data_IF_823629105882
#
_entry.id   IF_823629105882
#
_cell.length_a   1.000
_cell.length_b   1.000
_cell.length_c   1.000
_cell.angle_alpha   90.00
_cell.angle_beta   90.00
_cell.angle_gamma   90.00
#
_symmetry.space_group_name_H-M   'P 1'
#
loop_
_entity.id
_entity.type
_entity.pdbx_description
1 polymer ?
#
# COMPACT_ATOMS: atom_id res chain seq x y z
N UNK A 1 7.28 -34.92 25.50
CA UNK A 1 6.65 -33.76 26.32
C UNK A 1 6.79 -32.72 25.02
N UNK A 2 6.13 -31.19 24.78
CA UNK A 2 5.90 -30.78 23.90
C UNK A 2 6.62 -30.39 22.64
N UNK A 3 6.30 -30.37 21.43
CA UNK A 3 6.90 -29.97 20.80
C UNK A 3 6.69 -28.18 20.48
N UNK A 4 7.69 -27.76 19.88
CA UNK A 4 8.08 -26.17 20.23
C UNK A 4 7.27 -25.56 19.38
N UNK A 5 6.48 -25.14 20.03
CA UNK A 5 5.35 -24.04 19.35
C UNK A 5 6.25 -22.65 18.88
N UNK A 6 6.24 -22.83 17.68
CA UNK A 6 7.04 -21.50 16.84
C UNK A 6 5.96 -20.30 17.33
N UNK A 7 6.79 -19.16 18.00
CA UNK A 7 6.08 -17.49 18.16
C UNK A 7 4.63 -17.67 17.37
N UNK A 8 3.43 -17.38 17.76
CA UNK A 8 2.59 -16.86 16.99
C UNK A 8 2.92 -15.48 16.22
N UNK A 9 2.69 -15.40 14.99
CA UNK A 9 2.97 -13.96 14.40
C UNK A 9 1.97 -13.70 14.27
N UNK A 10 1.15 -12.00 14.62
CA UNK A 10 0.17 -11.60 13.97
C UNK A 10 0.28 -11.40 12.01
N UNK A 11 -1.08 -11.32 11.52
CA UNK A 11 -1.01 -10.76 10.32
C UNK A 11 -1.64 -9.70 10.40
N UNK A 12 -1.33 -9.00 9.53
CA UNK A 12 -1.75 -7.40 9.51
C UNK A 12 -2.17 -7.04 7.79
N UNK A 13 -3.07 -6.70 7.90
CA UNK A 13 -3.78 -6.39 6.42
C UNK A 13 -3.84 -4.79 6.15
N UNK A 14 -2.57 -3.93 5.18
CA UNK A 14 -3.17 -3.04 5.00
C UNK A 14 -4.19 -2.82 3.75
N UNK A 15 -4.78 -2.44 3.04
CA UNK A 15 -5.61 -2.42 1.73
C UNK A 15 -5.72 -0.75 1.41
N UNK A 16 -5.96 -0.90 0.28
CA UNK A 16 -6.43 0.68 -0.39
C UNK A 16 -7.59 0.46 -1.34
N UNK A 17 -8.57 1.34 -1.69
CA UNK A 17 -9.53 1.46 -2.86
C UNK A 17 -9.49 2.58 -3.35
N UNK A 18 -9.57 2.66 -4.08
CA UNK A 18 -11.02 4.20 -5.01
C UNK A 18 -9.78 5.15 -5.02
N UNK A 19 -8.69 5.16 -5.16
CA UNK A 19 -7.75 6.35 -4.84
C UNK A 19 -8.09 6.97 -6.14
N UNK A 20 -8.04 6.67 -7.19
CA UNK A 20 -8.70 7.71 -8.43
C UNK A 20 -7.67 8.77 -8.93
N UNK A 21 -6.48 7.91 -8.87
CA UNK A 21 -5.26 8.89 -9.20
C UNK A 21 -4.51 9.99 -7.77
N UNK A 22 -5.08 9.96 -6.97
CA UNK A 22 -4.82 10.56 -5.99
C UNK A 22 -3.64 10.41 -5.55
N UNK A 23 -1.97 10.99 -6.78
CA UNK A 23 -1.06 10.45 -5.66
C UNK A 23 -0.75 11.65 -5.05
N UNK A 24 -0.59 13.00 -5.12
CA UNK A 24 -0.09 13.93 -4.20
C UNK A 24 -1.04 14.15 -2.95
N UNK A 25 -0.62 14.63 -2.13
CA UNK A 25 -1.07 15.05 -0.47
C UNK A 25 -1.89 16.46 -0.92
N UNK A 26 -3.04 16.39 -0.40
CA UNK A 26 -3.98 17.55 -0.70
C UNK A 26 -4.81 17.55 0.56
N UNK A 27 -5.87 18.54 1.03
CA UNK A 27 -6.49 18.58 1.92
C UNK A 27 -7.73 17.18 1.90
N UNK A 28 -7.63 16.23 2.91
CA UNK A 28 -8.62 15.21 2.68
C UNK A 28 -8.22 13.66 2.43
N UNK A 29 -6.62 14.15 1.57
CA UNK A 29 -6.00 13.13 0.75
C UNK A 29 -4.68 12.80 1.10
N UNK A 30 -4.40 11.55 1.39
CA UNK A 30 -2.78 11.17 2.30
C UNK A 30 -1.65 11.03 1.31
N UNK A 31 -1.79 11.08 0.12
CA UNK A 31 -0.91 11.18 -0.84
C UNK A 31 -0.16 9.61 -1.20
N UNK A 32 0.51 9.58 -1.98
CA UNK A 32 1.41 8.06 -2.08
C UNK A 32 2.97 8.31 -1.09
N UNK A 33 3.22 9.35 -1.01
CA UNK A 33 4.36 9.34 -0.35
C UNK A 33 4.60 9.18 1.18
N UNK A 34 3.22 9.89 1.66
CA UNK A 34 2.96 9.68 3.18
C UNK A 34 2.48 7.54 3.27
N UNK A 35 2.08 7.60 2.62
CA UNK A 35 1.01 5.89 2.31
C UNK A 35 2.22 5.30 2.46
N UNK A 36 3.30 5.20 1.72
CA UNK A 36 4.70 4.70 1.18
C UNK A 36 5.49 4.66 3.02
N UNK A 37 5.86 5.42 3.49
CA UNK A 37 6.34 5.33 4.85
C UNK A 37 5.38 4.95 6.00
N UNK A 38 3.76 4.81 5.56
CA UNK A 38 2.52 3.99 6.58
C UNK A 38 3.39 2.24 6.84
N UNK A 39 3.40 2.48 5.46
CA UNK A 39 3.85 0.41 4.89
C UNK A 39 5.10 0.10 5.49
N UNK A 40 6.22 1.01 4.68
CA UNK A 40 7.52 0.79 5.62
C UNK A 40 7.48 0.59 7.07
N UNK A 41 6.76 1.42 7.97
CA UNK A 41 7.04 1.52 9.30
C UNK A 41 5.95 0.34 9.65
N UNK A 42 4.86 -0.58 9.12
CA UNK A 42 4.22 -1.73 9.39
C UNK A 42 5.17 -3.04 9.15
N UNK A 43 5.53 -2.59 8.08
CA UNK A 43 6.71 -3.47 7.27
C UNK A 43 7.86 -3.82 8.20
N UNK A 44 8.20 -2.71 8.91
CA UNK A 44 9.79 -2.69 9.97
C UNK A 44 8.93 -3.42 11.01
N UNK A 45 8.26 -4.16 11.76
CA UNK A 45 7.39 -4.71 13.03
C UNK A 45 8.27 -6.15 12.64
N UNK A 46 8.22 -6.72 13.67
CA UNK A 46 9.21 -8.18 13.58
C UNK A 46 8.32 -9.15 14.31
N UNK A 47 7.05 -8.77 14.56
CA UNK A 47 6.67 -9.53 15.28
C UNK A 47 5.07 -9.93 14.85
N UNK A 48 5.28 -9.33 13.55
CA UNK A 48 3.72 -9.61 12.20
C UNK A 48 4.26 -9.98 11.05
N UNK A 49 3.42 -10.80 10.18
CA UNK A 49 3.48 -10.46 8.64
C UNK A 49 2.89 -9.68 7.63
N UNK A 50 3.36 -8.67 6.92
CA UNK A 50 2.21 -6.95 6.91
C UNK A 50 1.90 -7.76 5.14
N UNK A 51 0.64 -7.47 4.58
CA UNK A 51 0.33 -7.88 3.47
C UNK A 51 -0.39 -6.40 3.39
N UNK A 52 -0.04 -5.50 1.82
CA UNK A 52 -0.76 -4.59 1.42
C UNK A 52 -0.94 -4.99 0.22
N UNK A 53 -2.89 -4.82 0.09
CA UNK A 53 -3.23 -4.95 -1.37
C UNK A 53 -3.91 -3.37 -1.51
N UNK A 54 -3.95 -3.36 -3.09
CA UNK A 54 -4.66 -2.76 -3.57
C UNK A 54 -6.32 -3.39 -3.93
N UNK A 55 -7.41 -2.54 -3.61
CA UNK A 55 -8.95 -3.23 -4.32
C UNK A 55 -9.34 -2.47 -5.22
N UNK A 56 -8.62 -1.79 -6.05
CA UNK A 56 -8.98 -1.67 -7.33
C UNK A 56 -9.37 0.36 -7.40
N UNK A 57 -9.54 0.10 -8.93
CA UNK A 57 -9.56 1.74 -9.11
C UNK A 57 -8.83 2.64 -9.04
N UNK A 58 -7.37 2.60 -9.00
CA UNK A 58 -6.05 3.30 -8.27
C UNK A 58 -5.77 3.99 -9.12
N UNK A 59 -6.25 3.41 -10.65
CA UNK A 59 -5.20 4.47 -11.86
C UNK A 59 -5.53 5.58 -12.58
N UNK A 60 -7.28 5.63 -12.61
CA UNK A 60 -7.95 7.19 -13.31
C UNK A 60 -8.73 7.83 -12.32
N UNK A 61 -8.52 9.20 -12.93
CA UNK A 61 -9.47 10.22 -11.95
C UNK A 61 -9.25 11.38 -12.08
N UNK A 62 -7.66 11.96 -11.89
CA UNK A 62 -7.16 13.13 -11.99
C UNK A 62 -6.06 13.24 -13.08
N UNK A 63 -5.74 14.59 -13.87
CA UNK A 63 -5.00 14.62 -14.88
C UNK A 63 -4.02 13.94 -14.66
N UNK A 64 -3.35 14.18 -13.62
CA UNK A 64 -1.63 13.36 -13.70
C UNK A 64 -1.36 11.97 -13.30
N UNK A 65 -2.68 11.27 -13.36
CA UNK A 65 -2.85 10.22 -13.21
C UNK A 65 -3.42 9.55 -15.00
N UNK A 66 -3.88 10.03 -15.56
CA UNK A 66 -4.24 9.87 -16.81
C UNK A 66 -3.61 10.34 -17.99
N UNK A 67 -2.60 11.42 -17.79
CA UNK A 67 -1.45 11.79 -18.67
C UNK A 67 -0.69 10.44 -19.09
N UNK A 68 -0.71 9.77 -18.32
CA UNK A 68 0.31 9.01 -18.33
C UNK A 68 -0.54 7.22 -18.49
N UNK A 69 -2.05 7.35 -18.61
CA UNK A 69 -2.77 6.35 -18.46
C UNK A 69 -2.75 5.12 -17.55
N UNK A 70 -2.28 6.08 -16.58
CA UNK A 70 -2.22 5.03 -14.99
C UNK A 70 -0.59 4.23 -14.99
N UNK A 71 0.09 4.32 -16.14
CA UNK A 71 1.81 4.05 -15.83
C UNK A 71 2.32 4.26 -14.47
N UNK A 72 2.30 5.71 -14.39
CA UNK A 72 3.13 6.44 -13.51
C UNK A 72 2.58 6.04 -11.93
N UNK A 73 1.27 5.81 -12.10
CA UNK A 73 0.68 5.27 -10.85
C UNK A 73 1.05 3.74 -10.39
N UNK A 74 0.75 3.00 -11.83
CA UNK A 74 1.25 1.35 -11.57
C UNK A 74 3.45 1.31 -11.04
N UNK A 75 3.71 2.46 -11.45
CA UNK A 75 5.58 2.39 -11.33
C UNK A 75 5.35 2.82 -9.81
N UNK A 76 4.51 3.74 -9.12
CA UNK A 76 4.53 3.93 -7.62
C UNK A 76 3.77 2.67 -6.70
N UNK A 77 2.77 2.30 -7.30
CA UNK A 77 2.46 0.74 -6.43
C UNK A 77 3.45 -0.50 -6.37
N UNK A 78 4.77 -1.09 -7.12
CA UNK A 78 5.63 -1.18 -7.28
C UNK A 78 6.82 -0.94 -6.39
N UNK A 79 6.98 0.27 -6.45
CA UNK A 79 7.92 1.02 -5.94
C UNK A 79 7.61 1.12 -4.42
N UNK A 80 6.09 0.95 -4.07
CA UNK A 80 5.78 1.10 -2.51
C UNK A 80 5.34 -0.81 -2.32
N UNK A 81 6.06 -1.76 -3.28
CA UNK A 81 5.64 -3.14 -3.06
C UNK A 81 4.74 -3.54 -2.68
N UNK A 82 3.60 -2.99 -3.61
CA UNK A 82 2.20 -3.37 -2.88
C UNK A 82 2.40 -5.09 -3.44
N UNK A 83 1.40 -5.86 -2.48
CA UNK A 83 1.49 -7.49 -2.94
C UNK A 83 0.21 -7.83 -3.77
N UNK A 84 -0.46 -7.63 -4.01
CA UNK A 84 -1.80 -7.39 -5.00
C UNK A 84 -2.75 -6.07 -5.12
#
# INVERSE_FOLDING_TARGET
VESPKGEEKDTVILHTNDVHGRIVEEKGVIGDAKLATVIEQERAKSNQTTLVVDAGDAFQGLPISNSTKGEARAEILNQMQYDA
#
